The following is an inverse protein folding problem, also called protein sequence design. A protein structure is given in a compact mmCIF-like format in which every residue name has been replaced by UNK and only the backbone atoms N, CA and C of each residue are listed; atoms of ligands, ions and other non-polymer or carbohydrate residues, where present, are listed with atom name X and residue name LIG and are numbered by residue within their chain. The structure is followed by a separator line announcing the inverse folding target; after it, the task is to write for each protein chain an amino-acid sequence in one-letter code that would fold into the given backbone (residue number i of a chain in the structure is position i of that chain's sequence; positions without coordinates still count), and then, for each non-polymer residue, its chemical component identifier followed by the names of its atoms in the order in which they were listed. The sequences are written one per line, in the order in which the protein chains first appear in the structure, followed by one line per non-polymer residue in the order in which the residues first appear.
data_IF_815074263572
#
_entry.id   IF_815074263572
#
_cell.length_a   1.000
_cell.length_b   1.000
_cell.length_c   1.000
_cell.angle_alpha   90.00
_cell.angle_beta   90.00
_cell.angle_gamma   90.00
#
_symmetry.space_group_name_H-M   'P 1'
#
loop_
_entity.id
_entity.type
_entity.pdbx_description
1 polymer ?
#
# COMPACT_ATOMS: atom_id res chain seq x y z
N UNK A 1 -60.12 -37.55 33.85
CA UNK A 1 -58.46 -37.76 33.69
C UNK A 1 -58.14 -37.17 32.17
N UNK A 2 -57.52 -35.80 32.15
CA UNK A 2 -57.13 -34.94 30.71
C UNK A 2 -55.79 -34.95 31.23
N UNK A 3 -54.85 -35.44 30.58
CA UNK A 3 -53.12 -35.73 30.38
C UNK A 3 -53.19 -34.66 29.56
N UNK A 4 -52.47 -33.16 30.59
CA UNK A 4 -51.75 -32.77 29.22
C UNK A 4 -50.79 -32.77 28.81
N UNK A 5 -50.29 -32.82 27.47
CA UNK A 5 -48.76 -33.23 27.34
C UNK A 5 -47.93 -31.69 27.42
N UNK A 6 -47.23 -31.23 27.94
CA UNK A 6 -46.58 -30.15 27.76
C UNK A 6 -45.20 -30.12 26.37
N UNK A 7 -45.13 -29.49 25.50
CA UNK A 7 -43.93 -30.16 24.36
C UNK A 7 -43.30 -28.76 24.69
N UNK A 8 -42.20 -29.51 24.93
CA UNK A 8 -40.75 -28.56 25.65
C UNK A 8 -40.03 -28.25 24.41
N UNK A 9 -39.95 -26.75 23.36
CA UNK A 9 -39.23 -26.02 22.37
C UNK A 9 -38.20 -26.41 22.69
N UNK A 10 -36.76 -27.30 22.30
CA UNK A 10 -35.42 -26.54 22.37
C UNK A 10 -35.58 -25.34 21.22
N UNK A 11 -34.98 -24.53 22.53
CA UNK A 11 -33.86 -23.08 20.90
C UNK A 11 -33.17 -23.75 20.99
N UNK A 12 -32.50 -23.94 19.87
CA UNK A 12 -30.67 -24.26 19.41
C UNK A 12 -30.61 -22.93 19.02
N UNK A 13 -29.43 -21.91 20.31
CA UNK A 13 -28.82 -20.90 19.68
C UNK A 13 -27.55 -21.68 18.60
N UNK A 14 -27.73 -21.16 17.58
CA UNK A 14 -26.87 -21.09 16.89
C UNK A 14 -25.59 -19.89 16.54
N UNK A 15 -24.47 -20.28 17.77
CA UNK A 15 -23.36 -19.61 18.32
C UNK A 15 -22.54 -19.29 16.78
N UNK A 16 -22.95 -18.06 16.49
CA UNK A 16 -21.91 -17.94 15.37
C UNK A 16 -20.63 -17.59 15.51
N UNK A 17 -19.73 -18.40 14.82
CA UNK A 17 -18.65 -18.23 14.93
C UNK A 17 -18.19 -16.33 14.79
N UNK A 18 -17.22 -16.14 15.90
CA UNK A 18 -16.68 -14.85 15.75
C UNK A 18 -16.10 -14.11 14.72
N UNK A 19 -16.22 -12.97 14.14
CA UNK A 19 -15.76 -12.62 12.99
C UNK A 19 -14.40 -12.69 13.12
N UNK A 20 -13.41 -13.22 12.49
CA UNK A 20 -11.76 -13.35 12.45
C UNK A 20 -11.63 -12.11 12.67
N UNK A 21 -10.83 -11.56 13.71
CA UNK A 21 -9.85 -10.36 14.05
C UNK A 21 -8.99 -10.34 12.62
N UNK A 22 -9.51 -9.05 12.19
CA UNK A 22 -8.39 -8.29 11.11
C UNK A 22 -6.93 -8.71 11.43
N UNK A 23 -6.11 -9.11 10.43
CA UNK A 23 -5.00 -9.04 10.41
C UNK A 23 -4.41 -7.63 10.16
N UNK A 24 -4.04 -6.43 10.87
CA UNK A 24 -3.94 -5.53 10.38
C UNK A 24 -2.62 -5.13 9.45
N UNK A 25 -1.60 -6.09 9.57
CA UNK A 25 -0.61 -6.61 9.02
C UNK A 25 -1.17 -6.89 7.42
N UNK A 26 -1.76 -7.65 7.15
CA UNK A 26 -2.02 -8.89 5.92
C UNK A 26 -2.95 -7.52 5.40
N UNK A 27 -3.63 -6.43 5.83
CA UNK A 27 -4.57 -5.42 5.33
C UNK A 27 -3.43 -4.38 4.72
N UNK A 28 -2.59 -3.82 5.32
CA UNK A 28 -1.82 -3.00 5.28
C UNK A 28 -0.87 -3.49 3.66
N UNK A 29 -0.15 -4.54 4.43
CA UNK A 29 0.20 -5.44 2.49
C UNK A 29 -0.48 -5.34 1.41
N UNK A 30 -2.14 -5.73 1.52
CA UNK A 30 -2.78 -5.40 0.44
C UNK A 30 -3.27 -4.08 0.25
N UNK A 31 -3.36 -3.06 0.92
CA UNK A 31 -3.13 -1.59 0.62
C UNK A 31 -2.02 -1.45 -0.24
N UNK A 32 -0.28 -1.79 -0.47
CA UNK A 32 0.81 -1.66 -0.71
C UNK A 32 0.23 -2.63 -2.06
N UNK A 33 -0.08 -3.71 -2.06
CA UNK A 33 -0.07 -4.31 -3.47
C UNK A 33 -1.04 -3.86 -4.01
N UNK A 34 -1.93 -3.08 -3.87
CA UNK A 34 -3.11 -2.36 -4.82
C UNK A 34 -2.79 -0.81 -4.95
N UNK A 35 -1.61 -0.45 -4.22
CA UNK A 35 -0.89 1.02 -4.92
C UNK A 35 -0.09 0.57 -5.52
N UNK A 36 0.59 -0.82 -5.97
CA UNK A 36 1.85 -1.26 -6.73
C UNK A 36 0.51 -1.82 -8.23
N UNK A 37 -0.61 -2.04 -8.28
CA UNK A 37 -1.30 -2.36 -9.18
C UNK A 37 -2.01 -0.99 -9.99
N UNK A 38 -1.95 0.28 -9.11
CA UNK A 38 -2.78 1.43 -9.39
C UNK A 38 -1.65 1.76 -10.08
N UNK A 39 -0.23 1.82 -9.78
CA UNK A 39 1.12 2.39 -10.75
C UNK A 39 1.20 1.69 -12.07
N UNK A 40 0.91 0.38 -12.37
CA UNK A 40 0.50 -0.33 -13.71
C UNK A 40 -0.43 0.12 -14.15
N UNK A 41 -1.84 0.28 -13.77
CA UNK A 41 -2.98 0.90 -14.24
C UNK A 41 -3.14 2.05 -14.62
N UNK A 42 -2.80 3.23 -14.15
CA UNK A 42 -2.70 4.58 -14.00
C UNK A 42 -1.56 5.71 -14.16
N UNK A 43 0.02 4.51 -13.99
CA UNK A 43 0.71 5.03 -13.95
C UNK A 43 1.42 5.67 -13.09
N UNK A 44 2.71 5.48 -12.59
CA UNK A 44 3.21 5.56 -11.16
C UNK A 44 2.83 7.08 -10.45
N UNK A 45 3.18 8.30 -11.29
CA UNK A 45 2.81 9.60 -10.96
C UNK A 45 1.86 9.57 -10.39
N UNK A 46 0.42 9.68 -11.12
CA UNK A 46 -1.03 9.55 -10.70
C UNK A 46 -1.34 8.77 -9.55
N UNK A 47 -0.49 7.27 -9.37
CA UNK A 47 -1.01 6.31 -8.40
C UNK A 47 0.03 6.94 -6.86
N UNK A 48 1.42 7.53 -7.28
CA UNK A 48 1.64 8.31 -6.06
C UNK A 48 0.80 9.54 -5.25
N UNK A 49 0.61 10.56 -6.21
CA UNK A 49 -0.23 11.54 -5.65
C UNK A 49 -1.42 11.13 -4.78
N UNK A 50 -2.47 9.71 -5.90
CA UNK A 50 -3.19 9.17 -4.74
C UNK A 50 -3.11 8.66 -3.27
N UNK A 51 -1.96 7.89 -3.27
CA UNK A 51 -1.83 7.39 -1.97
C UNK A 51 -0.69 8.46 -0.88
N UNK A 52 -0.74 9.19 -1.61
CA UNK A 52 0.70 10.46 -0.53
C UNK A 52 -0.36 11.19 0.81
N UNK A 53 0.10 10.36 1.89
CA UNK A 53 -0.22 11.67 2.94
C UNK A 53 -0.04 12.90 2.46
N UNK A 54 -0.82 14.13 3.18
CA UNK A 54 -0.35 15.60 3.08
C UNK A 54 0.21 15.93 3.52
N UNK A 55 1.37 15.43 4.47
CA UNK A 55 2.81 15.55 4.76
C UNK A 55 3.86 14.22 4.58
N UNK A 56 3.14 13.11 3.79
CA UNK A 56 3.80 12.67 2.59
C UNK A 56 5.44 12.99 2.23
N UNK A 57 6.23 11.99 2.11
CA UNK A 57 7.71 12.47 1.68
C UNK A 57 8.48 11.41 0.81
N UNK A 58 9.19 11.37 0.04
CA UNK A 58 10.20 10.53 -0.90
C UNK A 58 11.33 10.90 -0.50
N UNK A 59 12.35 10.15 -0.41
CA UNK A 59 13.85 9.88 -0.07
C UNK A 59 14.58 9.64 -1.16
N UNK A 60 14.01 9.27 -2.12
CA UNK A 60 14.57 8.57 -3.68
C UNK A 60 14.56 10.07 -4.59
N UNK A 61 15.82 9.84 -5.37
CA UNK A 61 16.13 10.76 -6.23
C UNK A 61 17.07 12.31 -5.60
N UNK A 62 17.08 12.72 -6.81
CA UNK A 62 18.48 14.19 -6.38
C UNK A 62 17.74 15.25 -6.20
N UNK A 63 16.22 15.26 -5.85
CA UNK A 63 15.08 16.15 -5.35
C UNK A 63 13.91 15.39 -4.86
N UNK A 64 13.87 14.99 -3.59
CA UNK A 64 12.91 14.42 -2.78
C UNK A 64 11.86 15.46 -2.88
N UNK A 65 10.52 14.81 -2.72
CA UNK A 65 8.87 15.11 -3.01
C UNK A 65 8.93 15.58 -1.14
N UNK A 66 8.72 16.97 -0.98
CA UNK A 66 8.57 17.58 0.87
C UNK A 66 6.92 17.12 1.23
N UNK A 67 5.96 17.00 0.54
CA UNK A 67 4.65 16.72 0.94
C UNK A 67 3.90 16.49 -0.44
N UNK A 68 2.71 16.49 -0.37
CA UNK A 68 1.44 16.14 -1.48
C UNK A 68 1.35 17.49 -1.78
N UNK A 69 1.14 18.44 -1.96
CA UNK A 69 1.23 19.76 -2.69
C UNK A 69 2.47 19.59 -3.59
N UNK A 70 3.41 19.30 -3.19
CA UNK A 70 4.53 19.77 -3.76
C UNK A 70 4.45 18.43 -4.71
N UNK A 71 4.14 16.90 -4.82
CA UNK A 71 3.89 16.15 -5.69
C UNK A 71 3.00 16.39 -6.69
N UNK A 72 1.95 16.86 -6.46
CA UNK A 72 0.55 17.54 -7.32
C UNK A 72 1.27 18.73 -7.96
N UNK A 73 1.99 19.43 -7.77
CA UNK A 73 2.84 20.51 -8.87
C UNK A 73 3.82 19.97 -9.58
N UNK A 74 4.80 19.00 -9.02
CA UNK A 74 5.88 18.42 -10.29
C UNK A 74 5.07 17.18 -11.22
N UNK A 75 4.47 16.42 -10.64
CA UNK A 75 3.79 15.76 -11.49
C UNK A 75 2.88 16.00 -12.73
N UNK A 76 2.27 17.56 -12.12
CA UNK A 76 1.19 17.76 -13.02
C UNK A 76 1.88 18.98 -13.93
N UNK A 77 3.48 19.34 -13.43
CA UNK A 77 4.04 20.25 -14.71
C UNK A 77 4.70 19.69 -16.18
N UNK A 78 4.00 20.11 -17.08
CA UNK A 78 4.24 19.29 -18.76
C UNK A 78 5.34 19.34 -18.53
N UNK A 79 6.65 20.31 -17.84
CA UNK A 79 8.09 20.19 -17.75
C UNK A 79 8.67 19.27 -16.72
N UNK A 80 7.83 18.79 -16.15
CA UNK A 80 8.46 18.26 -14.26
C UNK A 80 9.42 16.94 -14.93
N UNK A 81 9.64 16.47 -13.55
CA UNK A 81 9.91 15.07 -13.60
C UNK A 81 9.39 14.38 -13.41
N UNK A 82 8.78 13.82 -14.81
CA UNK A 82 7.67 12.13 -14.67
C UNK A 82 8.22 11.56 -14.90
N UNK A 83 7.88 10.31 -14.66
CA UNK A 83 8.08 9.04 -15.18
C UNK A 83 7.73 8.45 -16.53
N UNK A 84 8.78 7.82 -16.90
CA UNK A 84 8.51 7.80 -18.46
C UNK A 84 7.17 6.59 -18.54
N UNK A 85 5.90 7.48 -19.22
CA UNK A 85 4.91 6.38 -19.21
C UNK A 85 5.34 5.00 -20.04
N UNK A 86 5.99 4.52 -20.79
CA UNK A 86 6.58 3.50 -21.36
C UNK A 86 7.19 2.53 -20.44
N UNK A 87 7.44 3.08 -19.05
CA UNK A 87 8.04 2.53 -17.74
C UNK A 87 7.56 1.90 -17.26
N UNK A 88 7.39 0.51 -17.07
CA UNK A 88 6.24 0.00 -16.09
C UNK A 88 6.98 -0.30 -14.56
N UNK A 89 6.42 0.77 -13.71
CA UNK A 89 7.31 0.88 -11.89
C UNK A 89 5.86 0.20 -11.44
N UNK A 90 6.85 -1.05 -11.07
CA UNK A 90 5.57 -2.08 -9.74
C UNK A 90 6.73 -2.26 -8.79
N UNK A 91 5.85 -3.03 -7.39
CA UNK A 91 6.37 -3.49 -6.37
C UNK A 91 6.03 -4.56 -6.11
N UNK A 92 6.63 -5.30 -5.10
CA UNK A 92 5.77 -6.88 -4.24
C UNK A 92 6.10 -6.55 -2.97
N UNK A 93 5.46 -6.10 -2.30
CA UNK A 93 5.59 -6.54 -0.36
C UNK A 93 6.23 -7.70 0.07
N UNK A 94 6.92 -7.77 0.65
CA UNK A 94 7.64 -9.48 1.12
C UNK A 94 7.46 -9.54 2.90
N UNK A 95 7.17 -7.82 3.50
CA UNK A 95 6.67 -8.51 4.95
C UNK A 95 6.16 -6.92 5.24
N UNK A 96 5.53 -6.76 6.48
CA UNK A 96 5.36 -5.70 7.23
C UNK A 96 5.15 -5.56 8.65
N UNK A 97 4.66 -4.24 8.81
CA UNK A 97 4.83 -4.39 10.45
C UNK A 97 3.46 -3.27 10.74
N UNK A 98 2.52 -3.18 12.02
CA UNK A 98 1.88 -2.32 12.31
C UNK A 98 1.84 -1.85 13.44
N UNK A 99 1.80 -0.57 13.98
CA UNK A 99 1.82 -0.26 15.27
C UNK A 99 0.35 -1.04 15.93
N UNK A 100 0.36 -0.83 17.75
CA UNK A 100 -0.35 -1.71 18.06
C UNK A 100 -1.49 -0.83 18.70
N UNK A 101 -1.67 0.56 17.74
CA UNK A 101 -2.62 1.68 17.80
C UNK A 101 -2.89 1.60 16.52
N UNK A 102 -2.43 1.07 15.33
CA UNK A 102 -2.60 0.82 14.26
C UNK A 102 -3.22 1.60 13.13
N UNK A 103 -2.56 3.21 13.70
CA UNK A 103 -2.34 4.11 13.11
C UNK A 103 -1.00 4.59 11.79
N UNK A 104 -0.03 4.13 12.78
CA UNK A 104 1.36 3.85 11.62
C UNK A 104 1.77 2.48 11.49
N UNK A 105 2.66 2.08 10.39
CA UNK A 105 2.41 0.85 10.04
C UNK A 105 4.09 1.17 8.78
N UNK A 106 4.86 0.10 8.31
CA UNK A 106 5.29 -0.41 7.18
C UNK A 106 5.76 -1.33 6.64
N UNK A 107 5.66 -1.29 4.98
CA UNK A 107 5.73 -2.46 4.11
C UNK A 107 7.27 -2.04 3.84
N UNK A 108 8.01 -3.43 3.26
CA UNK A 108 9.08 -3.54 2.35
C UNK A 108 9.10 -4.16 1.60
N UNK A 109 10.04 -4.48 0.16
CA UNK A 109 10.00 -5.33 -0.98
C UNK A 109 10.87 -5.14 -1.62
N UNK A 110 10.40 -5.68 -2.91
CA UNK A 110 11.78 -5.26 -4.20
C UNK A 110 10.03 -4.79 -4.78
N UNK A 111 11.16 -4.45 -6.08
CA UNK A 111 10.46 -3.29 -6.99
C UNK A 111 11.24 -3.49 -7.97
N UNK A 112 10.14 -3.25 -9.65
CA UNK A 112 10.74 -3.27 -10.81
C UNK A 112 10.87 -2.03 -11.78
N UNK A 113 11.66 -1.68 -12.48
CA UNK A 113 11.28 -0.63 -13.17
C UNK A 113 11.86 -1.04 -14.69
N UNK A 114 10.76 -1.65 -15.48
CA UNK A 114 10.90 -1.91 -16.80
C UNK A 114 10.36 -1.29 -17.90
N UNK A 115 10.94 -1.07 -18.92
CA UNK A 115 10.69 -0.30 -20.02
C UNK A 115 12.01 0.05 -21.51
N UNK A 116 11.44 1.16 -22.08
CA UNK A 116 12.75 1.12 -23.30
C UNK A 116 13.74 1.90 -22.64
N UNK A 117 14.85 0.88 -22.63
CA UNK A 117 16.51 0.96 -21.95
C UNK A 117 16.47 1.20 -21.01
N UNK A 118 15.44 0.83 -20.00
CA UNK A 118 15.42 0.41 -18.33
C UNK A 118 15.14 -0.99 -17.75
N UNK A 119 16.10 -1.72 -16.84
CA UNK A 119 15.37 -2.92 -16.94
C UNK A 119 16.31 -3.10 -15.55
N UNK A 120 15.87 -2.60 -14.44
CA UNK A 120 16.41 -2.53 -13.10
C UNK A 120 15.28 -3.35 -11.72
N UNK A 121 15.96 -3.93 -11.06
CA UNK A 121 15.75 -4.30 -9.93
C UNK A 121 15.96 -3.43 -8.94
N UNK A 122 15.21 -3.44 -7.61
CA UNK A 122 15.78 -3.07 -6.45
C UNK A 122 14.41 -3.47 -4.92
N UNK A 123 15.10 -2.59 -4.15
CA UNK A 123 14.25 -2.61 -2.67
C UNK A 123 13.94 -1.31 -2.60
N UNK A 124 12.40 -1.58 -1.65
CA UNK A 124 12.12 -0.41 -1.22
C UNK A 124 11.61 -0.31 0.60
N UNK A 125 11.09 0.31 0.71
CA UNK A 125 10.37 0.49 2.20
C UNK A 125 9.52 1.68 2.03
N UNK A 126 8.05 1.78 2.54
CA UNK A 126 7.01 2.07 2.43
C UNK A 126 6.93 2.46 4.08
N UNK A 127 6.74 3.55 4.62
CA UNK A 127 6.30 4.14 5.70
C UNK A 127 4.92 4.45 6.12
N UNK A 128 3.67 4.11 6.65
CA UNK A 128 2.25 4.41 6.11
C UNK A 128 1.38 5.44 7.17
N UNK A 129 0.71 5.68 7.29
CA UNK A 129 -0.02 6.87 8.43
C UNK A 129 -1.35 6.05 7.98
N UNK A 130 -2.28 6.41 8.79
CA UNK A 130 -3.88 6.16 8.63
C UNK A 130 -4.22 7.84 8.85
N UNK A 131 -5.21 8.14 7.21
CA UNK A 131 -5.93 9.55 7.46
C UNK A 131 -7.25 8.77 7.51
N UNK A 132 -7.66 9.72 8.42
CA UNK A 132 -9.09 9.30 8.03
C UNK A 132 -9.79 7.79 8.11
N UNK A 133 -8.93 6.92 8.40
CA UNK A 133 -9.12 4.97 8.36
C UNK A 133 -8.66 4.86 7.06
N UNK A 134 -7.88 5.96 6.58
CA UNK A 134 -7.88 5.21 4.79
C UNK A 134 -5.98 5.14 5.29
N UNK A 135 -5.39 4.18 4.69
CA UNK A 135 -3.51 4.39 5.06
C UNK A 135 -3.07 5.28 3.73
N UNK A 136 -2.37 5.89 4.25
CA UNK A 136 -1.34 6.75 3.38
C UNK A 136 -0.10 6.80 3.16
N UNK A 137 0.87 6.60 2.31
CA UNK A 137 2.04 6.86 2.20
C UNK A 137 2.78 8.01 2.70
N UNK A 138 3.49 7.68 4.11
CA UNK A 138 3.68 8.95 4.93
C UNK A 138 5.51 9.19 4.86
N UNK A 139 6.08 8.49 4.26
CA UNK A 139 6.98 8.15 3.67
C UNK A 139 8.09 7.30 2.82
N UNK A 140 8.38 7.23 1.79
CA UNK A 140 8.90 6.24 0.78
C UNK A 140 10.46 6.36 0.36
N UNK A 141 10.93 5.50 0.16
CA UNK A 141 12.65 4.84 -0.45
C UNK A 141 12.75 3.55 -0.87
N UNK A 142 13.64 3.64 -1.99
CA UNK A 142 13.88 2.60 -2.89
C UNK A 142 15.45 2.61 -3.20
N UNK A 143 16.18 1.66 -3.06
CA UNK A 143 17.76 1.60 -3.82
C UNK A 143 17.43 0.68 -5.13
N UNK A 144 18.24 0.57 -6.12
CA UNK A 144 18.90 -0.27 -7.38
C UNK A 144 19.67 -1.18 -6.97
N UNK A 145 19.16 -1.99 -7.29
CA UNK A 145 20.15 -3.01 -7.30
C UNK A 145 21.52 -2.80 -7.72
N UNK A 146 22.59 -3.86 -7.78
CA UNK A 146 23.67 -3.33 -8.34
C UNK A 146 23.65 -4.28 -9.63
N UNK A 147 24.00 -3.74 -10.73
CA UNK A 147 24.13 -4.25 -12.13
C UNK A 147 25.18 -5.76 -11.85
N UNK A 148 25.11 -7.03 -12.55
CA UNK A 148 25.78 -7.97 -12.41
C UNK A 148 27.33 -7.50 -12.97
N UNK A 149 28.06 -8.02 -12.37
CA UNK A 149 29.73 -7.79 -13.09
C UNK A 149 29.66 -8.61 -14.22
N UNK A 150 30.44 -8.41 -15.05
CA UNK A 150 30.41 -8.99 -16.47
C UNK A 150 31.57 -10.20 -16.56
#
# INVERSE_FOLDING_TARGET
MKVNLAVLAAFFIAAGTPPALADPKADLMAVDRAFARMSLEKGYDQAYIANLALDGQTFTGTAPIKNKADAVQRFNDPKGPHSDPKTKITWVPDTGGVSADGTLGWTEGHSSHIGPGVSTTGHYMTVWVKENGTWKVRGDMGSTDPKPKP
#
